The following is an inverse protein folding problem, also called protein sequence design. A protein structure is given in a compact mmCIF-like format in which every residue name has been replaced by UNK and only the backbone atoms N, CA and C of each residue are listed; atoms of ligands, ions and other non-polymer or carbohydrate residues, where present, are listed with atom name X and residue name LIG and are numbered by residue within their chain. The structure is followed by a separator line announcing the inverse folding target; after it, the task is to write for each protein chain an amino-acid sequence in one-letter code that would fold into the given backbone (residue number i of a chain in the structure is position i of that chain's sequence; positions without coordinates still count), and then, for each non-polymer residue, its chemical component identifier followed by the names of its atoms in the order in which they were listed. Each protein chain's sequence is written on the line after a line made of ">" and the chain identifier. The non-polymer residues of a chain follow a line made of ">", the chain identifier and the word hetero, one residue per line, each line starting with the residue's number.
data_IF_743341242730
#
_entry.id   IF_743341242730
#
_cell.length_a   1.000
_cell.length_b   1.000
_cell.length_c   1.000
_cell.angle_alpha   90.00
_cell.angle_beta   90.00
_cell.angle_gamma   90.00
#
_symmetry.space_group_name_H-M   'P 1'
#
loop_
_entity.id
_entity.type
_entity.pdbx_description
1 polymer ?
#
# COMPACT_ATOMS: atom_id res chain seq x y z
N UNK A 1 0.20 -10.78 -15.78
CA UNK A 1 -0.61 -10.85 -16.11
C UNK A 1 -0.90 -9.92 -15.01
N UNK A 2 -1.44 -8.85 -14.53
CA UNK A 2 -1.12 -7.59 -14.32
C UNK A 2 -2.30 -8.47 -12.44
N UNK A 3 -1.34 -8.18 -11.38
CA UNK A 3 -2.19 -8.45 -10.05
C UNK A 3 -3.22 -7.66 -9.78
N UNK A 4 -2.95 -5.96 -10.03
CA UNK A 4 -4.10 -5.21 -10.23
C UNK A 4 -4.70 -5.10 -11.66
N UNK A 5 -5.87 -4.20 -11.71
CA UNK A 5 -6.20 -4.43 -13.30
C UNK A 5 -5.98 -3.51 -13.82
N UNK A 6 -4.77 -4.19 -14.93
CA UNK A 6 -4.30 -3.86 -16.17
C UNK A 6 -2.99 -2.31 -15.89
N UNK A 7 -3.01 -2.89 -14.65
CA UNK A 7 -1.32 -1.46 -14.31
C UNK A 7 -0.07 -2.42 -14.11
N UNK A 8 0.09 -2.69 -15.12
CA UNK A 8 1.87 -3.62 -15.20
C UNK A 8 2.68 -3.04 -15.05
N UNK A 9 2.47 -1.55 -14.79
CA UNK A 9 3.64 -0.18 -14.98
C UNK A 9 3.89 -0.22 -13.53
N UNK A 10 2.60 0.32 -12.35
CA UNK A 10 2.21 -0.02 -11.21
C UNK A 10 3.21 -1.01 -10.36
N UNK A 11 2.49 -2.28 -10.90
CA UNK A 11 3.27 -3.43 -9.96
C UNK A 11 5.42 -3.69 -10.33
N UNK A 12 5.37 -2.83 -11.52
CA UNK A 12 7.08 -2.94 -11.93
C UNK A 12 7.53 -1.92 -10.96
N UNK A 13 7.03 -1.41 -10.77
CA UNK A 13 7.51 0.29 -9.74
C UNK A 13 7.65 0.24 -8.69
N UNK A 14 6.49 -0.88 -8.23
CA UNK A 14 6.50 -1.24 -6.77
C UNK A 14 7.41 -2.19 -6.35
N UNK A 15 7.71 -3.11 -7.08
CA UNK A 15 8.44 -4.44 -7.22
C UNK A 15 10.07 -3.80 -7.30
N UNK A 16 10.48 -2.86 -7.99
CA UNK A 16 11.75 -2.45 -8.36
C UNK A 16 12.03 -1.22 -6.88
N UNK A 17 11.32 -0.34 -6.46
CA UNK A 17 11.21 0.51 -5.29
C UNK A 17 11.77 -0.70 -3.88
N UNK A 18 10.89 -2.21 -4.10
CA UNK A 18 10.70 -2.76 -2.36
C UNK A 18 12.19 -2.98 -1.83
N UNK A 19 13.45 -3.32 -2.90
CA UNK A 19 14.31 -3.49 -2.54
C UNK A 19 14.73 -2.57 -1.27
N UNK A 20 14.41 -1.17 -1.92
CA UNK A 20 15.17 0.15 -0.84
C UNK A 20 14.92 0.55 0.22
N UNK A 21 13.11 -0.22 0.21
CA UNK A 21 12.37 0.28 1.46
C UNK A 21 12.79 0.22 2.71
N UNK A 22 12.10 0.72 3.40
CA UNK A 22 12.58 0.91 5.19
C UNK A 22 11.95 -1.01 5.54
N UNK A 23 11.26 -1.36 5.27
CA UNK A 23 10.76 -2.67 4.96
C UNK A 23 10.62 -2.93 3.76
N UNK A 24 11.69 -4.61 3.60
CA UNK A 24 11.19 -5.29 2.79
C UNK A 24 11.06 -7.33 2.70
N UNK A 25 9.70 -7.22 2.94
CA UNK A 25 9.16 -8.10 3.61
C UNK A 25 8.25 -8.54 2.73
N UNK A 26 7.41 -9.94 2.51
CA UNK A 26 6.96 -11.21 1.99
C UNK A 26 5.13 -9.96 1.64
N UNK A 27 5.34 -9.48 3.26
CA UNK A 27 3.82 -9.15 3.26
C UNK A 27 3.42 -7.76 2.54
N UNK A 28 4.41 -7.51 1.85
CA UNK A 28 4.18 -5.48 1.98
C UNK A 28 4.61 -5.87 0.06
N UNK A 29 4.65 -7.05 -0.50
CA UNK A 29 4.69 -7.16 -2.03
C UNK A 29 3.52 -7.26 -2.89
N UNK A 30 3.33 -6.80 -3.78
CA UNK A 30 2.17 -6.36 -5.02
C UNK A 30 1.97 -8.09 -4.98
N UNK A 31 2.62 -8.92 -5.31
CA UNK A 31 2.66 -10.32 -5.58
C UNK A 31 1.19 -11.09 -4.39
N UNK A 32 2.13 -10.70 -2.89
CA UNK A 32 1.16 -10.88 -2.01
C UNK A 32 -0.24 -10.68 -1.53
N UNK A 33 0.30 -9.28 -1.73
CA UNK A 33 -1.16 -8.59 -1.54
C UNK A 33 -2.55 -8.19 -2.08
N UNK A 34 -2.11 -8.29 -3.68
CA UNK A 34 -2.82 -8.76 -4.21
C UNK A 34 -3.67 -10.48 -4.55
N UNK A 35 -2.77 -11.15 -3.85
CA UNK A 35 -3.11 -12.41 -3.94
C UNK A 35 -4.39 -12.70 -2.69
N UNK A 36 -3.93 -12.03 -1.40
CA UNK A 36 -4.25 -11.85 0.15
C UNK A 36 -5.79 -11.10 -0.75
N UNK A 37 -6.21 -9.85 -0.81
CA UNK A 37 -6.71 -9.21 -1.50
C UNK A 37 -7.67 -10.04 -2.20
N UNK A 38 -7.68 -10.65 -3.50
CA UNK A 38 -8.26 -10.90 -4.49
C UNK A 38 -9.28 -12.77 -3.91
N UNK A 39 -8.64 -13.14 -2.48
CA UNK A 39 -8.57 -14.54 -1.81
C UNK A 39 -9.68 -14.37 -1.08
N UNK A 40 -9.86 -13.08 -0.25
CA UNK A 40 -10.87 -12.86 1.05
C UNK A 40 -11.21 -12.01 1.06
N UNK A 41 -11.29 -10.97 0.06
CA UNK A 41 -12.39 -9.98 0.01
C UNK A 41 -13.32 -10.05 -1.38
N UNK A 42 -14.47 -10.10 -1.29
CA UNK A 42 -15.23 -9.92 -2.04
C UNK A 42 -16.37 -8.34 -2.25
N UNK A 43 -15.96 -8.03 -3.43
CA UNK A 43 -17.05 -6.80 -4.08
C UNK A 43 -16.26 -5.32 -3.48
N UNK A 44 -15.17 -5.42 -3.15
CA UNK A 44 -14.19 -4.29 -2.92
C UNK A 44 -13.22 -3.89 -3.94
N UNK A 45 -12.81 -2.99 -3.93
CA UNK A 45 -11.62 -2.61 -5.01
C UNK A 45 -10.30 -2.17 -3.96
N UNK A 46 -9.07 -2.41 -4.17
CA UNK A 46 -7.98 -2.50 -3.50
C UNK A 46 -7.66 -0.74 -4.08
N UNK A 47 -7.50 0.32 -3.44
CA UNK A 47 -6.70 1.68 -3.58
C UNK A 47 -5.07 0.94 -4.06
N UNK A 48 -4.38 1.46 -4.97
CA UNK A 48 -2.93 1.12 -4.84
C UNK A 48 -2.52 2.20 -5.71
N UNK A 49 -1.84 3.24 -5.00
CA UNK A 49 -1.31 4.31 -5.86
C UNK A 49 0.06 4.47 -5.62
N UNK A 50 1.31 4.74 -6.56
CA UNK A 50 2.64 4.71 -6.26
C UNK A 50 2.58 6.22 -6.31
N UNK A 51 3.13 6.55 -5.05
CA UNK A 51 3.61 8.02 -4.59
C UNK A 51 5.07 8.77 -4.90
N UNK A 52 4.50 9.96 -6.03
CA UNK A 52 6.49 9.78 -6.14
C UNK A 52 6.17 11.20 -6.26
N UNK A 53 8.12 11.51 -6.23
CA UNK A 53 9.08 13.09 -5.40
C UNK A 53 9.60 13.47 -7.21
N UNK A 54 8.99 13.99 -7.89
CA UNK A 54 9.40 14.45 -9.41
C UNK A 54 9.01 13.32 -10.43
N UNK A 55 10.09 12.80 -10.78
CA UNK A 55 10.06 11.20 -11.39
C UNK A 55 10.64 10.44 -10.77
N UNK A 56 10.38 10.27 -9.95
CA UNK A 56 11.10 8.84 -8.42
C UNK A 56 10.17 8.15 -7.77
N UNK A 57 9.52 7.25 -7.72
CA UNK A 57 8.58 6.47 -7.27
C UNK A 57 9.28 6.46 -5.67
N UNK A 58 8.48 6.99 -4.69
CA UNK A 58 9.42 7.08 -3.18
C UNK A 58 8.67 6.52 -2.23
N UNK A 59 7.11 5.65 -2.69
CA UNK A 59 6.61 4.95 -1.78
C UNK A 59 5.04 4.27 -2.69
N UNK A 60 4.25 3.47 -1.53
CA UNK A 60 3.32 3.32 -2.29
C UNK A 60 2.20 3.56 -1.04
N UNK A 61 0.38 3.63 -1.73
CA UNK A 61 -0.31 3.53 -0.66
C UNK A 61 -1.29 2.33 -0.78
N UNK A 62 -1.18 1.26 -0.52
CA UNK A 62 -1.83 0.01 -0.40
C UNK A 62 -2.91 -0.22 0.22
N UNK A 63 -4.19 0.48 0.37
CA UNK A 63 -5.28 0.38 0.99
C UNK A 63 -6.77 -0.20 0.55
N UNK A 64 -7.38 -0.79 1.23
CA UNK A 64 -8.91 -1.25 0.86
C UNK A 64 -9.42 -0.50 1.44
N UNK A 65 -10.51 0.07 0.91
CA UNK A 65 -11.66 1.24 1.05
C UNK A 65 -12.85 0.15 1.11
N UNK A 66 -14.02 -0.15 2.02
CA UNK A 66 -14.42 -0.61 2.49
C UNK A 66 -15.87 0.50 3.06
N UNK A 67 -17.13 0.75 2.44
CA UNK A 67 -17.55 1.56 2.92
C UNK A 67 -17.04 3.03 3.39
N UNK A 68 -17.24 3.49 4.84
CA UNK A 68 -16.51 4.86 5.37
C UNK A 68 -15.10 4.49 5.75
N UNK A 69 -14.67 3.24 5.69
CA UNK A 69 -13.61 3.11 6.38
C UNK A 69 -12.40 2.47 5.24
N UNK A 70 -11.38 2.89 5.35
CA UNK A 70 -9.93 2.84 4.91
C UNK A 70 -8.66 1.63 5.91
N UNK A 71 -8.33 0.87 5.41
CA UNK A 71 -7.60 -0.03 6.16
C UNK A 71 -6.12 -0.49 5.16
N UNK A 72 -5.75 -0.99 5.45
CA UNK A 72 -4.35 -1.93 5.16
C UNK A 72 -4.71 -3.23 4.60
N UNK A 73 -4.35 -3.67 3.31
CA UNK A 73 -4.62 -4.95 2.95
C UNK A 73 -4.15 -5.83 3.77
N UNK A 74 -4.84 -6.17 4.16
CA UNK A 74 -4.90 -7.40 4.89
C UNK A 74 -5.77 -7.55 6.30
N UNK A 75 -5.48 -8.80 7.04
CA UNK A 75 -6.63 -8.49 8.79
C UNK A 75 -5.51 -9.17 9.93
N UNK A 76 -5.67 -8.12 10.81
CA UNK A 76 -4.40 -7.94 11.79
C UNK A 76 -4.49 -9.18 12.97
N UNK A 77 -5.70 -10.32 12.61
CA UNK A 77 -5.90 -11.33 13.08
C UNK A 77 -4.63 -12.62 12.61
N UNK A 78 -4.46 -12.39 11.22
CA UNK A 78 -3.75 -13.20 10.01
C UNK A 78 -2.18 -12.72 10.00
N UNK A 79 -2.36 -11.18 9.59
CA UNK A 79 -1.01 -10.84 9.13
C UNK A 79 0.12 -10.06 10.60
N UNK A 80 1.09 -10.47 10.11
CA UNK A 80 1.76 -10.44 11.17
C UNK A 80 2.12 -9.01 10.75
N UNK A 81 2.34 -8.61 9.72
CA UNK A 81 3.04 -7.22 9.68
C UNK A 81 2.37 -6.37 8.11
N UNK A 82 1.86 -5.34 8.56
CA UNK A 82 1.35 -4.23 7.26
C UNK A 82 2.05 -3.20 7.65
N UNK A 83 2.24 -2.23 6.73
CA UNK A 83 2.79 -1.12 5.92
C UNK A 83 2.89 -0.52 4.51
N UNK A 84 2.87 0.85 4.79
CA UNK A 84 3.59 1.41 3.43
C UNK A 84 4.42 0.89 2.90
N UNK A 85 4.89 0.65 1.91
CA UNK A 85 6.14 0.35 1.15
C UNK A 85 7.18 1.87 1.00
N UNK A 86 7.85 2.14 1.58
CA UNK A 86 8.51 3.79 1.00
C UNK A 86 9.91 3.40 1.65
N UNK A 87 10.55 4.48 0.50
CA UNK A 87 11.74 3.97 0.09
C UNK A 87 12.61 4.89 1.06
N UNK A 88 13.63 4.53 1.58
CA UNK A 88 14.68 4.83 2.58
C UNK A 88 15.20 6.24 2.23
N UNK A 89 14.79 7.09 3.68
CA UNK A 89 15.17 8.49 3.53
C UNK A 89 13.97 9.30 2.59
N UNK A 90 12.97 8.64 2.25
CA UNK A 90 11.70 10.00 1.59
C UNK A 90 10.76 9.58 3.11
N UNK A 91 10.94 9.16 4.23
CA UNK A 91 9.82 8.66 5.23
C UNK A 91 8.97 10.01 5.40
N UNK A 92 9.65 11.18 5.34
CA UNK A 92 8.65 12.64 5.86
C UNK A 92 8.29 13.31 4.67
N UNK A 93 8.67 13.02 3.26
CA UNK A 93 8.35 13.42 1.93
C UNK A 93 7.41 12.76 2.03
N UNK A 94 7.29 11.04 1.71
CA UNK A 94 6.33 10.35 1.27
C UNK A 94 5.20 10.65 2.29
N UNK A 95 5.08 10.43 3.59
CA UNK A 95 3.89 10.72 4.40
C UNK A 95 3.26 12.17 4.22
N UNK A 96 4.22 12.92 3.39
CA UNK A 96 3.44 14.39 3.30
C UNK A 96 2.41 14.64 2.57
N UNK A 97 2.54 13.55 1.68
CA UNK A 97 2.10 13.77 -0.03
C UNK A 97 0.68 12.63 0.11
N UNK A 98 1.61 11.19 0.50
CA UNK A 98 0.03 10.58 0.54
C UNK A 98 -0.84 10.84 1.86
N UNK A 99 -1.01 11.83 2.89
CA UNK A 99 -1.49 12.48 3.30
C UNK A 99 -2.17 13.35 3.25
N UNK A 100 -1.60 14.42 1.89
CA UNK A 100 -2.46 15.33 0.61
C UNK A 100 -3.35 14.35 0.03
N UNK A 101 -3.33 13.06 -0.31
CA UNK A 101 -4.17 12.21 -0.98
C UNK A 101 -5.21 11.61 -0.51
N UNK A 102 -4.94 11.09 0.88
CA UNK A 102 -5.64 10.60 2.19
C UNK A 102 -6.70 11.36 2.02
N UNK A 103 -6.78 12.69 2.34
CA UNK A 103 -7.28 13.60 3.07
C UNK A 103 -8.54 13.72 1.87
N UNK A 104 -8.19 13.97 0.48
CA UNK A 104 -8.92 14.02 -0.40
C UNK A 104 -9.83 12.63 -0.74
N UNK A 105 -9.58 11.54 0.00
CA UNK A 105 -10.97 10.92 -0.47
C UNK A 105 -11.87 10.69 0.47
N UNK A 106 -13.01 9.97 0.43
CA UNK A 106 -14.05 9.47 1.11
C UNK A 106 -14.29 8.60 1.98
N UNK A 107 -13.38 8.40 3.13
CA UNK A 107 -13.29 8.05 4.11
C UNK A 107 -13.67 8.80 5.33
N UNK A 108 -14.46 7.92 6.76
CA UNK A 108 -14.48 8.88 8.01
C UNK A 108 -13.34 8.27 9.10
N UNK A 109 -12.73 6.67 8.69
CA UNK A 109 -11.97 6.55 9.74
C UNK A 109 -10.72 5.53 8.96
N UNK A 110 -9.67 5.58 9.11
CA UNK A 110 -8.62 5.11 8.45
C UNK A 110 -7.41 4.23 9.51
N UNK A 111 -7.66 3.19 9.45
CA UNK A 111 -7.40 2.20 10.68
C UNK A 111 -5.89 1.65 9.74
N UNK A 112 -4.61 1.63 10.34
CA UNK A 112 -3.30 1.34 10.47
C UNK A 112 -3.04 0.24 11.34
N UNK A 113 -3.24 -1.03 11.75
CA UNK A 113 -2.83 -1.49 12.44
C UNK A 113 -1.92 -2.93 11.46
N UNK A 114 -1.24 -3.97 13.05
CA UNK A 114 0.26 -3.77 12.40
C UNK A 114 1.17 -3.95 11.66
N UNK A 115 1.32 -2.79 12.44
CA UNK A 115 2.49 -1.83 11.51
C UNK A 115 3.91 -2.40 12.51
N UNK A 116 5.01 -2.93 11.93
CA UNK A 116 6.44 -3.04 12.69
C UNK A 116 6.90 -2.21 13.40
N UNK A 117 7.04 -2.61 14.72
CA UNK A 117 7.74 -2.18 15.84
C UNK A 117 9.28 -2.45 15.55
N UNK A 118 10.18 -1.27 15.87
CA UNK A 118 11.65 -1.34 15.80
C UNK A 118 12.55 -1.98 16.45
#
# INVERSE_FOLDING_TARGET
>A
MSYFENDDQLEKAWSHMLPNCYFNTIFITPEWQATWWKRFKYNCTPLIEIVTSGKEAIGVIPLLCEGEDATFIGDSNVYDYMDFPVLKGHGEEFFSLAWGRLKSMDWKSLRLESIPED
#
